data_IF_402123778397
#
_entry.id   IF_402123778397
#
_cell.length_a   1.000
_cell.length_b   1.000
_cell.length_c   1.000
_cell.angle_alpha   90.00
_cell.angle_beta   90.00
_cell.angle_gamma   90.00
#
_symmetry.space_group_name_H-M   'P 1'
#
loop_
_entity.id
_entity.type
_entity.pdbx_description
1 polymer ?
#
# COMPACT_ATOMS: atom_id res chain seq x y z
N UNK A 1 -50.85 31.23 52.60
CA UNK A 1 -50.00 30.49 51.86
C UNK A 1 -49.57 30.79 50.26
N UNK A 2 -48.30 31.76 50.62
CA UNK A 2 -48.36 33.00 49.48
C UNK A 2 -48.14 32.58 48.34
N UNK A 3 -49.42 32.95 46.67
CA UNK A 3 -49.20 32.80 45.74
C UNK A 3 -47.58 33.31 44.65
N UNK A 4 -46.93 34.35 45.81
CA UNK A 4 -45.82 34.52 45.34
C UNK A 4 -44.32 33.01 45.37
N UNK A 5 -44.92 32.47 46.21
CA UNK A 5 -43.90 30.64 46.67
C UNK A 5 -44.12 30.10 45.48
N UNK A 6 -46.01 30.08 45.15
CA UNK A 6 -45.95 28.93 43.72
C UNK A 6 -45.74 29.82 42.67
N UNK A 7 -45.60 31.09 42.31
CA UNK A 7 -45.07 31.46 40.91
C UNK A 7 -43.17 31.55 40.75
N UNK A 8 -43.16 31.30 42.35
CA UNK A 8 -41.08 31.18 41.69
C UNK A 8 -40.99 29.81 41.82
N UNK A 9 -41.58 28.68 41.95
CA UNK A 9 -41.67 27.26 42.18
C UNK A 9 -42.12 26.69 40.71
N UNK A 10 -43.27 27.23 40.15
CA UNK A 10 -43.54 27.78 38.19
C UNK A 10 -42.56 28.16 37.56
N UNK A 11 -41.47 29.41 37.69
CA UNK A 11 -40.59 30.04 37.06
C UNK A 11 -39.32 29.06 37.32
N UNK A 12 -39.25 28.39 38.64
CA UNK A 12 -37.95 27.80 38.28
C UNK A 12 -38.28 25.92 37.48
N UNK A 13 -39.55 25.87 37.52
CA UNK A 13 -40.06 24.25 36.90
C UNK A 13 -39.53 24.85 35.55
N UNK A 14 -40.37 25.84 34.77
CA UNK A 14 -40.45 26.54 33.75
C UNK A 14 -38.64 26.64 33.18
N UNK A 15 -37.81 27.19 33.66
CA UNK A 15 -36.63 27.43 33.98
C UNK A 15 -36.15 26.00 33.39
N UNK A 16 -35.93 25.12 34.70
CA UNK A 16 -35.83 23.69 34.49
C UNK A 16 -36.12 22.75 33.14
N UNK A 17 -37.22 23.78 32.86
CA UNK A 17 -37.71 22.36 31.42
C UNK A 17 -37.24 23.33 30.31
N UNK A 18 -37.13 24.53 29.97
CA UNK A 18 -36.58 25.23 29.18
C UNK A 18 -35.39 24.62 29.23
N UNK A 19 -33.92 24.85 30.36
CA UNK A 19 -32.56 24.49 29.97
C UNK A 19 -32.90 22.74 30.01
N UNK A 20 -33.94 21.98 30.29
CA UNK A 20 -34.07 20.80 30.25
C UNK A 20 -34.11 20.75 28.26
N UNK A 21 -35.09 20.97 28.04
CA UNK A 21 -35.33 20.95 26.73
C UNK A 21 -34.56 21.62 25.53
N UNK A 22 -33.25 22.98 26.02
CA UNK A 22 -32.37 23.71 25.75
C UNK A 22 -31.27 22.03 25.61
N UNK A 23 -30.97 21.62 26.44
CA UNK A 23 -29.85 20.60 26.68
C UNK A 23 -30.32 19.50 26.49
N UNK A 24 -31.65 18.93 25.53
CA UNK A 24 -31.88 17.68 24.81
C UNK A 24 -31.71 17.86 23.66
N UNK A 25 -32.13 19.46 22.94
CA UNK A 25 -31.87 20.27 21.48
C UNK A 25 -30.27 19.83 21.66
N UNK A 26 -29.58 20.61 22.32
CA UNK A 26 -27.65 20.67 22.04
C UNK A 26 -27.66 18.78 22.92
N UNK A 27 -27.89 17.98 23.13
CA UNK A 27 -27.32 17.03 23.48
C UNK A 27 -27.69 15.67 22.74
N UNK A 28 -28.69 15.85 21.82
CA UNK A 28 -29.26 15.28 20.76
C UNK A 28 -28.53 15.75 19.11
N UNK A 29 -27.62 16.88 19.08
CA UNK A 29 -26.99 16.74 17.90
C UNK A 29 -25.31 16.16 17.74
N UNK A 30 -25.24 15.06 18.35
CA UNK A 30 -24.18 14.31 17.47
C UNK A 30 -24.34 13.41 16.87
N UNK A 31 -24.31 13.49 15.55
CA UNK A 31 -23.96 12.85 14.46
C UNK A 31 -24.90 11.57 14.03
N UNK A 32 -25.92 11.42 13.59
CA UNK A 32 -26.45 10.90 12.80
C UNK A 32 -25.95 11.48 11.08
N UNK A 33 -24.22 11.09 10.91
CA UNK A 33 -23.96 11.08 9.80
C UNK A 33 -24.59 10.53 8.69
N UNK A 34 -25.41 10.98 8.12
CA UNK A 34 -26.17 10.95 6.75
C UNK A 34 -25.27 10.96 6.39
N UNK A 35 -25.03 10.44 4.72
CA UNK A 35 -23.36 10.62 4.30
C UNK A 35 -23.89 10.99 2.92
N UNK A 36 -23.27 12.66 3.59
CA UNK A 36 -23.71 13.97 2.56
C UNK A 36 -22.31 13.83 1.62
N UNK A 37 -22.60 13.20 0.43
CA UNK A 37 -22.00 12.99 -0.83
C UNK A 37 -21.71 14.56 -1.33
N UNK A 38 -21.99 15.54 -0.66
CA UNK A 38 -21.45 16.73 -1.17
C UNK A 38 -20.11 17.35 -0.35
N UNK A 39 -19.91 16.74 0.82
CA UNK A 39 -18.52 17.08 1.68
C UNK A 39 -17.49 16.43 0.96
N UNK A 40 -17.35 15.18 0.54
CA UNK A 40 -16.41 14.49 -0.16
C UNK A 40 -16.46 15.63 -1.81
N UNK A 41 -17.00 15.97 -2.48
CA UNK A 41 -16.50 16.95 -3.47
C UNK A 41 -15.95 18.13 -3.06
N UNK A 42 -16.38 19.22 -1.72
CA UNK A 42 -15.31 20.06 -1.80
C UNK A 42 -14.05 19.68 -0.96
N UNK A 43 -13.75 18.37 -0.76
CA UNK A 43 -12.51 18.20 -0.47
C UNK A 43 -11.75 17.28 -1.07
N UNK A 44 -12.22 17.00 -2.10
CA UNK A 44 -11.66 16.45 -3.16
C UNK A 44 -10.55 17.04 -4.50
N UNK A 45 -10.81 18.26 -4.21
CA UNK A 45 -9.69 18.78 -4.54
C UNK A 45 -8.08 18.54 -3.96
N UNK A 46 -8.01 18.31 -2.81
CA UNK A 46 -6.89 18.30 -2.03
C UNK A 46 -6.44 16.58 -1.46
N UNK A 47 -6.03 16.08 -2.89
CA UNK A 47 -4.69 14.85 -2.43
C UNK A 47 -5.63 14.02 -2.49
N UNK A 48 -6.19 13.25 -3.56
CA UNK A 48 -6.43 11.79 -3.66
C UNK A 48 -5.49 11.15 -3.67
N UNK A 49 -4.95 9.63 -2.80
CA UNK A 49 -4.22 9.27 -2.82
C UNK A 49 -4.94 7.15 -2.64
N UNK A 50 -4.08 6.85 -3.65
CA UNK A 50 -4.52 5.06 -3.92
C UNK A 50 -5.62 4.91 -4.86
N UNK A 51 -5.90 4.16 -5.58
CA UNK A 51 -7.12 4.20 -6.83
C UNK A 51 -7.87 2.64 -7.06
N UNK A 52 -8.81 2.35 -6.89
CA UNK A 52 -9.19 0.87 -7.64
C UNK A 52 -10.35 1.59 -8.63
N UNK A 53 -10.70 0.99 -9.83
CA UNK A 53 -10.96 1.54 -10.68
C UNK A 53 -12.56 1.53 -10.70
N UNK A 54 -13.58 2.38 -11.04
CA UNK A 54 -14.60 2.27 -10.52
C UNK A 54 -15.47 2.92 -11.98
N UNK A 55 -16.55 1.93 -12.25
CA UNK A 55 -17.13 2.24 -13.33
C UNK A 55 -19.02 3.08 -12.93
N UNK A 56 -19.29 3.53 -14.11
CA UNK A 56 -20.56 4.11 -13.58
C UNK A 56 -21.47 3.41 -12.76
N UNK A 57 -21.75 1.87 -12.79
CA UNK A 57 -22.07 0.28 -11.76
C UNK A 57 -20.57 0.43 -11.02
N UNK A 58 -20.61 0.57 -9.78
CA UNK A 58 -19.85 -0.29 -8.95
C UNK A 58 -20.05 -1.46 -9.03
N UNK A 59 -19.47 -2.30 -10.44
CA UNK A 59 -19.52 -3.92 -10.09
C UNK A 59 -18.70 -5.00 -9.40
N UNK A 60 -18.87 -4.97 -7.74
CA UNK A 60 -18.11 -6.12 -7.33
C UNK A 60 -17.61 -7.47 -7.50
N UNK A 61 -16.97 -7.68 -7.12
CA UNK A 61 -16.95 -9.57 -7.71
C UNK A 61 -17.44 -10.26 -5.92
N UNK A 62 -18.06 -11.09 -6.22
CA UNK A 62 -18.80 -12.14 -5.05
C UNK A 62 -17.89 -13.02 -4.91
N UNK A 63 -17.86 -13.24 -3.68
CA UNK A 63 -16.98 -14.36 -3.36
C UNK A 63 -17.76 -15.41 -2.62
N UNK A 64 -16.91 -16.86 -3.38
CA UNK A 64 -15.67 -17.09 -4.13
C UNK A 64 -15.50 -16.39 -5.45
N UNK A 65 -15.17 -16.22 -5.67
CA UNK A 65 -14.39 -15.83 -7.44
C UNK A 65 -14.26 -17.35 -8.52
N UNK A 66 -15.03 -17.61 -8.85
CA UNK A 66 -14.61 -18.48 -10.08
C UNK A 66 -13.34 -18.27 -11.01
N UNK A 67 -12.89 -19.77 -10.84
CA UNK A 67 -11.72 -19.42 -12.02
C UNK A 67 -11.67 -20.62 -12.96
N UNK A 68 -11.53 -20.63 -13.96
CA UNK A 68 -10.85 -21.96 -14.52
C UNK A 68 -9.60 -21.58 -15.64
N UNK A 69 -8.71 -22.85 -15.69
CA UNK A 69 -7.45 -22.68 -16.20
C UNK A 69 -7.52 -23.84 -17.74
N UNK A 70 -7.16 -23.20 -18.62
CA UNK A 70 -7.45 -23.37 -19.87
C UNK A 70 -6.37 -24.71 -20.17
N UNK A 71 -6.62 -26.04 -20.21
CA UNK A 71 -6.07 -26.59 -20.14
C UNK A 71 -4.85 -27.11 -21.21
N UNK A 72 -5.26 -26.70 -22.58
CA UNK A 72 -4.40 -26.20 -23.50
C UNK A 72 -3.16 -25.08 -23.42
N UNK A 73 -3.77 -23.96 -22.49
CA UNK A 73 -2.80 -23.36 -22.19
C UNK A 73 -1.22 -23.10 -21.62
N UNK A 74 -1.44 -24.89 -21.20
CA UNK A 74 -0.15 -25.26 -20.48
C UNK A 74 0.63 -24.25 -19.70
N UNK A 75 -0.02 -23.88 -19.08
CA UNK A 75 0.50 -22.88 -17.60
C UNK A 75 0.38 -23.41 -16.35
N UNK A 76 1.13 -23.18 -15.39
CA UNK A 76 1.16 -24.21 -13.98
C UNK A 76 0.28 -23.70 -13.22
N UNK A 77 -0.49 -24.78 -12.90
CA UNK A 77 -1.98 -23.95 -12.30
C UNK A 77 -1.30 -24.05 -10.66
N UNK A 78 -0.44 -25.00 -10.29
CA UNK A 78 -0.04 -25.21 -8.94
C UNK A 78 0.11 -23.45 -8.71
N UNK A 79 1.23 -22.78 -9.45
CA UNK A 79 2.09 -21.90 -8.96
C UNK A 79 0.72 -20.54 -9.17
N UNK A 80 -0.20 -20.73 -9.80
CA UNK A 80 -1.25 -20.12 -10.42
C UNK A 80 -2.24 -19.80 -8.93
N UNK A 81 -2.75 -21.42 -8.43
CA UNK A 81 -3.21 -21.34 -7.21
C UNK A 81 -2.69 -20.74 -6.08
N UNK A 82 -1.30 -21.22 -5.57
CA UNK A 82 -0.56 -21.02 -4.91
C UNK A 82 -0.85 -18.95 -4.83
N UNK A 83 -0.74 -18.60 -5.68
CA UNK A 83 -0.36 -17.27 -5.80
C UNK A 83 -2.07 -16.32 -5.63
N UNK A 84 -3.22 -17.19 -6.02
CA UNK A 84 -4.45 -16.54 -5.58
C UNK A 84 -4.54 -17.23 -3.91
N UNK A 85 -4.25 -18.25 -3.58
CA UNK A 85 -4.15 -18.57 -1.73
C UNK A 85 -3.50 -17.33 -1.01
N UNK A 86 -2.13 -16.56 -1.38
CA UNK A 86 -1.17 -15.95 -1.01
C UNK A 86 -2.03 -14.56 -0.89
N UNK A 87 -3.24 -14.44 -1.82
CA UNK A 87 -4.40 -13.16 -1.75
C UNK A 87 -5.28 -13.77 -0.65
N UNK A 88 -5.53 -15.03 -1.10
CA UNK A 88 -7.11 -15.45 0.22
C UNK A 88 -6.43 -15.07 1.71
N UNK A 89 -5.10 -15.26 1.40
CA UNK A 89 -4.50 -15.49 2.78
C UNK A 89 -4.70 -14.03 3.96
N UNK A 90 -4.24 -13.02 2.78
CA UNK A 90 -3.99 -11.69 3.42
C UNK A 90 -5.63 -10.94 3.08
N UNK A 91 -6.43 -11.29 2.90
CA UNK A 91 -7.75 -10.51 2.32
C UNK A 91 -8.64 -11.54 2.75
N UNK A 92 -10.08 -11.23 2.79
CA UNK A 92 -11.40 -11.86 2.75
C UNK A 92 -11.75 -12.78 1.20
N UNK A 93 -10.85 -12.15 0.52
CA UNK A 93 -11.08 -12.67 -1.41
C UNK A 93 -11.13 -14.11 -1.24
N UNK A 94 -11.45 -14.75 -1.93
CA UNK A 94 -11.44 -16.23 -1.64
C UNK A 94 -11.75 -16.92 -3.17
N UNK A 95 -11.54 -18.17 -3.85
CA UNK A 95 -11.50 -18.35 -4.81
C UNK A 95 -12.18 -19.79 -5.36
N UNK A 96 -12.88 -20.01 -6.09
CA UNK A 96 -13.12 -21.50 -6.66
C UNK A 96 -12.66 -21.59 -7.54
N UNK A 97 -11.59 -23.03 -7.84
CA UNK A 97 -11.70 -23.70 -9.30
C UNK A 97 -12.30 -24.13 -10.19
N UNK A 98 -12.71 -23.87 -11.31
CA UNK A 98 -14.09 -24.46 -12.25
C UNK A 98 -13.25 -25.25 -13.11
N UNK A 99 -13.62 -26.71 -13.39
CA UNK A 99 -13.17 -27.93 -14.22
C UNK A 99 -13.58 -27.98 -15.46
N UNK A 100 -14.07 -26.87 -15.90
CA UNK A 100 -14.62 -26.24 -17.42
C UNK A 100 -14.41 -24.84 -17.43
N UNK A 101 -14.40 -24.26 -19.13
CA UNK A 101 -14.65 -23.09 -18.94
C UNK A 101 -16.13 -22.00 -18.75
N UNK A 102 -15.56 -21.32 -17.67
CA UNK A 102 -16.74 -20.22 -17.46
C UNK A 102 -17.72 -19.66 -18.35
N UNK A 103 -18.57 -20.04 -18.90
CA UNK A 103 -19.79 -19.26 -19.62
C UNK A 103 -21.15 -18.83 -18.75
N UNK A 104 -21.77 -17.33 -19.34
CA UNK A 104 -22.99 -16.81 -19.05
C UNK A 104 -22.88 -16.75 -17.54
N UNK A 105 -21.91 -16.68 -16.86
CA UNK A 105 -21.39 -16.04 -15.23
C UNK A 105 -20.35 -15.40 -15.03
N UNK A 106 -20.46 -14.85 -14.09
CA UNK A 106 -19.29 -13.74 -13.32
C UNK A 106 -18.30 -15.31 -13.25
N UNK A 107 -16.56 -14.98 -13.72
CA UNK A 107 -15.81 -15.51 -13.47
C UNK A 107 -14.44 -14.85 -14.30
N UNK A 108 -13.37 -15.70 -14.05
CA UNK A 108 -11.58 -15.83 -14.75
C UNK A 108 -11.74 -16.92 -15.88
N UNK A 109 -11.45 -16.90 -17.11
CA UNK A 109 -11.16 -17.70 -17.55
C UNK A 109 -9.46 -17.61 -17.84
N UNK A 110 -8.54 -18.35 -17.19
CA UNK A 110 -7.32 -17.79 -17.50
C UNK A 110 -6.52 -19.00 -18.57
N UNK A 111 -5.99 -17.63 -19.44
CA UNK A 111 -5.32 -18.24 -20.80
C UNK A 111 -4.14 -18.26 -21.13
N UNK A 112 -3.28 -18.93 -22.32
CA UNK A 112 -2.34 -18.50 -22.91
C UNK A 112 -2.82 -18.09 -24.16
N UNK A 113 -2.50 -16.86 -24.48
CA UNK A 113 -2.94 -15.27 -25.31
C UNK A 113 -1.51 -14.88 -25.66
N UNK A 114 -0.55 -15.27 -25.94
CA UNK A 114 1.30 -14.60 -25.64
C UNK A 114 1.41 -13.14 -25.53
N UNK A 115 0.72 -12.79 -23.94
CA UNK A 115 0.34 -11.62 -23.34
C UNK A 115 0.17 -11.90 -22.10
N UNK A 116 0.58 -11.15 -20.66
CA UNK A 116 0.15 -11.36 -20.23
C UNK A 116 -0.48 -9.60 -19.42
N UNK A 117 -1.97 -9.91 -19.13
CA UNK A 117 -3.09 -8.86 -19.39
C UNK A 117 -3.88 -9.41 -18.07
N UNK A 118 -4.45 -8.15 -17.82
CA UNK A 118 -6.10 -8.27 -17.37
C UNK A 118 -7.03 -7.19 -17.58
N UNK A 119 -8.04 -7.27 -17.82
CA UNK A 119 -8.95 -6.05 -17.45
C UNK A 119 -9.01 -5.65 -16.21
N UNK A 120 -8.85 -4.45 -16.12
CA UNK A 120 -9.57 -3.94 -14.47
C UNK A 120 -11.02 -3.99 -13.80
N UNK A 121 -10.92 -4.92 -12.98
CA UNK A 121 -12.02 -4.76 -12.45
C UNK A 121 -13.21 -5.55 -12.95
N UNK A 122 -14.11 -6.55 -12.56
CA UNK A 122 -15.00 -6.95 -12.66
C UNK A 122 -15.86 -6.54 -14.19
N UNK A 123 -15.87 -6.85 -15.20
CA UNK A 123 -16.51 -6.30 -16.81
C UNK A 123 -17.99 -6.82 -16.53
N UNK A 124 -18.20 -8.07 -16.35
CA UNK A 124 -20.18 -7.89 -16.61
C UNK A 124 -20.55 -8.42 -14.94
N UNK A 125 -22.08 -8.44 -15.01
CA UNK A 125 -22.74 -9.32 -14.64
C UNK A 125 -23.42 -10.54 -15.10
N UNK A 126 -23.42 -10.99 -15.97
CA UNK A 126 -23.80 -12.11 -16.69
C UNK A 126 -22.37 -13.03 -17.76
N UNK A 127 -21.29 -12.54 -17.87
CA UNK A 127 -20.26 -12.93 -18.21
C UNK A 127 -18.68 -13.06 -17.87
N UNK A 128 -18.43 -14.09 -17.89
CA UNK A 128 -16.57 -14.52 -17.64
C UNK A 128 -15.56 -13.48 -18.40
N UNK A 129 -14.67 -12.97 -17.66
CA UNK A 129 -13.58 -12.04 -18.61
C UNK A 129 -12.63 -13.21 -18.55
N UNK A 130 -11.36 -12.45 -18.98
CA UNK A 130 -10.21 -13.69 -19.59
C UNK A 130 -9.73 -13.07 -19.05
N UNK A 131 -8.31 -13.76 -18.22
CA UNK A 131 -7.09 -13.30 -17.97
C UNK A 131 -5.90 -13.68 -18.55
N UNK A 132 -4.66 -13.37 -19.00
CA UNK A 132 -4.10 -14.14 -19.93
C UNK A 132 -2.59 -14.03 -19.24
N UNK A 133 -1.69 -14.82 -19.59
CA UNK A 133 -0.82 -15.12 -19.32
C UNK A 133 0.32 -15.87 -20.56
N UNK A 134 1.87 -15.43 -20.52
CA UNK A 134 2.05 -16.44 -21.18
C UNK A 134 3.09 -17.61 -20.04
N UNK A 135 3.70 -18.44 -20.83
CA UNK A 135 3.98 -19.49 -19.26
C UNK A 135 5.58 -18.95 -18.81
N UNK A 136 6.43 -17.82 -19.40
CA UNK A 136 7.37 -16.97 -18.55
C UNK A 136 6.59 -16.05 -17.59
N UNK A 137 5.33 -15.80 -17.64
CA UNK A 137 4.87 -15.07 -16.85
C UNK A 137 4.28 -15.73 -15.65
N UNK A 138 4.27 -17.16 -15.38
CA UNK A 138 3.74 -17.78 -14.33
C UNK A 138 4.54 -18.05 -13.62
N UNK A 139 4.46 -17.16 -12.55
CA UNK A 139 5.62 -16.65 -11.36
C UNK A 139 4.81 -15.69 -9.96
N UNK A 140 4.91 -15.68 -8.70
CA UNK A 140 3.94 -15.18 -8.05
C UNK A 140 3.16 -13.81 -8.26
N UNK A 141 4.84 -12.94 -8.65
CA UNK A 141 4.43 -11.20 -8.88
C UNK A 141 3.79 -10.73 -10.16
N UNK A 142 4.06 -11.39 -11.52
CA UNK A 142 3.04 -10.95 -12.13
C UNK A 142 1.90 -11.89 -12.56
N UNK A 143 1.65 -13.29 -11.77
CA UNK A 143 0.50 -13.86 -11.93
C UNK A 143 -0.77 -12.75 -10.38
N UNK A 144 -0.23 -11.85 -9.51
CA UNK A 144 -0.44 -11.23 -8.50
C UNK A 144 -1.18 -9.92 -8.94
N UNK A 145 0.05 -9.33 -9.85
CA UNK A 145 0.18 -8.38 -10.79
C UNK A 145 -1.55 -8.18 -11.03
N UNK A 146 -1.61 -9.18 -12.52
CA UNK A 146 -2.66 -9.65 -13.18
C UNK A 146 -4.19 -9.48 -12.58
N UNK A 147 -4.46 -10.98 -11.63
CA UNK A 147 -5.06 -10.46 -10.52
C UNK A 147 -5.32 -9.69 -10.02
N UNK A 148 -4.64 -8.80 -9.34
CA UNK A 148 -5.03 -7.83 -8.54
C UNK A 148 -5.84 -6.22 -9.93
N UNK A 149 -5.07 -6.49 -11.19
CA UNK A 149 -6.24 -6.09 -12.02
C UNK A 149 -7.56 -6.48 -12.04
N UNK A 150 -7.11 -7.81 -12.35
CA UNK A 150 -9.15 -8.13 -12.01
C UNK A 150 -9.55 -7.95 -10.78
N UNK A 151 -8.83 -7.87 -10.10
CA UNK A 151 -9.71 -7.14 -8.90
C UNK A 151 -9.93 -5.81 -8.61
N UNK A 152 -9.47 -4.94 -9.79
CA UNK A 152 -9.81 -3.36 -9.71
C UNK A 152 -8.99 -2.10 -9.44
N UNK A 153 -7.62 -2.95 -8.86
CA UNK A 153 -6.49 -2.59 -8.55
C UNK A 153 -5.62 -1.85 -9.72
N UNK A 154 -5.81 -0.29 -10.14
CA UNK A 154 -4.48 0.11 -11.33
C UNK A 154 -3.45 0.91 -11.29
N UNK A 155 -2.43 0.68 -12.13
CA UNK A 155 -0.91 1.13 -12.35
C UNK A 155 -0.50 2.07 -11.40
N UNK A 156 0.08 1.97 -10.64
CA UNK A 156 0.53 3.03 -9.01
C UNK A 156 1.12 4.69 -9.64
N UNK A 157 1.68 4.05 -11.02
CA UNK A 157 2.04 5.56 -11.63
C UNK A 157 1.04 6.53 -12.61
N UNK A 158 -0.21 5.27 -12.64
CA UNK A 158 -1.26 6.02 -13.41
C UNK A 158 -2.17 6.67 -12.64
N UNK A 159 -2.05 6.55 -11.29
CA UNK A 159 -2.61 7.51 -10.34
C UNK A 159 -2.60 8.78 -11.04
N UNK A 160 -3.82 9.55 -10.77
CA UNK A 160 -4.26 11.07 -10.57
C UNK A 160 -2.95 12.43 -9.57
N UNK A 161 -2.74 11.58 -8.73
CA UNK A 161 -1.57 12.09 -7.74
C UNK A 161 -0.20 11.55 -7.92
N UNK A 162 0.13 10.97 -9.26
CA UNK A 162 1.54 10.27 -9.55
C UNK A 162 2.53 11.50 -10.05
N UNK A 163 2.11 12.80 -11.21
CA UNK A 163 2.47 14.06 -10.91
C UNK A 163 3.48 14.62 -10.01
N UNK A 164 2.87 13.90 -8.57
CA UNK A 164 4.03 14.14 -7.61
C UNK A 164 5.10 13.96 -6.98
N UNK A 165 5.15 12.77 -7.83
CA UNK A 165 6.12 11.58 -6.93
C UNK A 165 7.35 11.15 -8.48
N UNK A 166 6.64 11.39 -9.51
CA UNK A 166 7.42 10.73 -10.49
C UNK A 166 7.36 11.87 -11.66
N UNK A 167 7.95 11.97 -12.75
CA UNK A 167 8.30 12.63 -13.85
C UNK A 167 8.01 11.82 -14.95
N UNK A 168 6.99 11.67 -15.98
CA UNK A 168 7.65 10.55 -17.50
C UNK A 168 7.54 11.25 -18.18
N UNK A 169 8.65 10.57 -19.06
CA UNK A 169 8.97 11.43 -20.84
C UNK A 169 8.69 10.91 -21.80
N UNK A 170 7.43 11.21 -22.70
CA UNK A 170 6.37 10.61 -23.19
C UNK A 170 7.29 10.61 -24.20
N UNK A 171 8.43 11.46 -24.91
CA UNK A 171 9.40 11.65 -26.07
C UNK A 171 9.82 9.98 -26.04
N UNK A 172 10.34 9.55 -24.64
CA UNK A 172 10.96 8.63 -24.85
C UNK A 172 10.25 7.12 -24.71
N UNK A 173 8.76 7.49 -24.95
CA UNK A 173 8.07 6.47 -24.46
C UNK A 173 7.55 5.60 -26.52
N UNK A 174 7.18 4.35 -26.74
CA UNK A 174 6.68 3.94 -27.64
C UNK A 174 5.23 4.86 -28.10
N UNK A 175 5.26 5.34 -29.27
CA UNK A 175 3.94 6.04 -29.36
C UNK A 175 2.35 5.10 -29.35
N UNK A 176 2.34 4.02 -29.43
CA UNK A 176 1.57 2.96 -29.61
C UNK A 176 1.06 2.87 -28.25
N UNK A 177 2.32 3.45 -27.17
CA UNK A 177 2.28 2.60 -25.63
C UNK A 177 2.01 3.98 -25.08
N UNK A 178 1.83 5.35 -25.31
CA UNK A 178 1.83 6.60 -24.79
C UNK A 178 0.49 6.80 -23.90
N UNK A 179 -0.47 6.34 -24.44
CA UNK A 179 -1.92 6.18 -23.70
C UNK A 179 -1.93 5.50 -22.46
N UNK A 180 -0.80 4.35 -22.27
CA UNK A 180 -1.07 3.43 -21.37
C UNK A 180 -0.43 3.78 -20.12
N UNK A 181 0.47 4.77 -20.36
CA UNK A 181 1.10 5.45 -19.07
C UNK A 181 0.17 7.32 -18.73
N UNK A 182 -0.45 7.41 -19.06
CA UNK A 182 -1.33 8.31 -18.71
C UNK A 182 -2.23 7.95 -17.82
N UNK A 183 -2.37 9.06 -16.34
CA UNK A 183 -2.96 9.28 -15.38
C UNK A 183 -4.62 9.11 -15.81
N UNK A 184 -4.96 8.07 -14.86
CA UNK A 184 -6.56 8.13 -14.79
C UNK A 184 -7.11 9.37 -14.21
N UNK A 185 -8.26 10.19 -14.55
CA UNK A 185 -8.79 11.04 -13.90
C UNK A 185 -9.87 10.33 -13.11
N UNK A 186 -9.57 11.26 -11.87
CA UNK A 186 -10.05 11.88 -10.44
C UNK A 186 -11.31 10.77 -10.02
N UNK A 187 -12.39 11.44 -11.16
CA UNK A 187 -14.01 10.63 -11.08
C UNK A 187 -13.65 9.35 -11.59
N UNK A 188 -12.75 8.51 -12.03
CA UNK A 188 -12.58 6.81 -12.42
C UNK A 188 -12.16 6.18 -11.06
N UNK A 189 -11.88 7.22 -10.41
CA UNK A 189 -10.79 6.47 -8.99
C UNK A 189 -11.76 6.15 -7.47
N UNK A 190 -11.55 5.02 -6.91
CA UNK A 190 -12.01 5.45 -5.40
C UNK A 190 -10.57 5.51 -5.08
N UNK A 191 -10.77 6.63 -3.81
CA UNK A 191 -9.28 6.73 -2.96
C UNK A 191 -9.90 6.51 -1.60
N UNK A 192 -8.80 5.64 -0.97
CA UNK A 192 -8.53 5.55 0.58
C UNK A 192 -7.81 5.91 1.24
N UNK A 193 -7.39 7.37 0.87
CA UNK A 193 -6.35 7.79 1.41
C UNK A 193 -5.22 7.23 1.67
N UNK A 194 -4.81 6.24 0.87
CA UNK A 194 -3.20 5.74 1.24
C UNK A 194 -2.09 6.32 0.48
N UNK A 195 -1.07 6.26 0.64
CA UNK A 195 -0.11 7.04 -0.07
C UNK A 195 0.41 6.61 -1.70
N UNK A 196 1.23 6.74 -2.13
CA UNK A 196 1.64 6.55 -3.50
C UNK A 196 2.98 6.12 -2.99
N UNK A 197 3.00 4.57 -3.31
CA UNK A 197 4.05 3.66 -2.87
C UNK A 197 4.77 3.13 -4.05
N UNK A 198 6.23 3.87 -4.54
CA UNK A 198 7.25 3.67 -5.66
C UNK A 198 7.17 1.91 -5.38
N UNK A 199 6.83 1.06 -4.58
CA UNK A 199 7.61 0.22 -4.34
C UNK A 199 6.13 -0.91 -4.58
N UNK A 200 5.00 -0.45 -4.90
CA UNK A 200 3.76 -1.31 -5.32
C UNK A 200 4.08 -2.10 -6.37
N UNK A 201 3.65 -3.25 -6.24
CA UNK A 201 4.16 -4.85 -7.43
C UNK A 201 2.76 -3.65 -8.49
N UNK A 202 1.89 -3.01 -8.49
CA UNK A 202 1.58 -2.41 -9.51
C UNK A 202 2.39 -0.93 -10.41
N UNK A 203 3.31 -0.50 -9.92
CA UNK A 203 4.32 0.39 -9.62
C UNK A 203 5.39 -0.03 -11.09
N UNK A 204 5.12 0.70 -12.50
CA UNK A 204 5.95 0.33 -13.53
C UNK A 204 7.33 0.33 -13.43
N UNK A 205 8.19 0.06 -13.89
CA UNK A 205 9.47 -0.13 -13.67
C UNK A 205 10.16 1.37 -14.88
N UNK A 206 11.74 1.50 -14.28
CA UNK A 206 11.95 2.72 -14.63
C UNK A 206 11.69 2.89 -16.62
N UNK A 207 11.95 1.91 -17.04
CA UNK A 207 12.15 1.65 -18.82
C UNK A 207 10.92 0.99 -19.37
N UNK A 208 9.69 1.44 -18.63
CA UNK A 208 9.02 0.98 -19.07
C UNK A 208 7.95 1.24 -20.33
N UNK A 209 7.74 0.63 -21.86
CA UNK A 209 7.58 1.14 -22.84
C UNK A 209 8.88 1.92 -23.67
N UNK A 210 9.67 1.81 -23.65
CA UNK A 210 11.14 2.49 -23.99
C UNK A 210 11.26 2.27 -25.38
N UNK A 211 11.27 3.25 -25.98
CA UNK A 211 12.00 3.03 -27.50
C UNK A 211 13.11 2.25 -28.01
N UNK A 212 14.19 3.00 -26.82
CA UNK A 212 15.53 3.22 -27.11
C UNK A 212 16.43 2.17 -25.06
N UNK A 213 15.69 1.78 -24.98
CA UNK A 213 15.80 1.26 -23.25
C UNK A 213 16.37 2.39 -22.61
N UNK A 214 15.93 3.55 -22.67
CA UNK A 214 15.92 4.62 -21.92
C UNK A 214 14.89 4.55 -20.78
N UNK A 215 15.36 5.74 -19.48
CA UNK A 215 14.40 5.85 -18.24
C UNK A 215 13.83 6.59 -19.21
N UNK A 216 12.28 5.83 -18.83
CA UNK A 216 11.02 6.69 -19.02
C UNK A 216 10.61 7.27 -17.78
N UNK A 217 10.11 6.68 -16.67
CA UNK A 217 10.21 6.81 -15.39
C UNK A 217 10.84 7.68 -14.50
N UNK A 218 10.84 9.03 -14.23
CA UNK A 218 11.97 9.13 -13.12
C UNK A 218 11.41 9.38 -11.56
N UNK A 219 11.60 9.06 -10.57
CA UNK A 219 11.43 9.39 -9.44
C UNK A 219 11.53 10.92 -8.94
N UNK A 220 10.58 11.64 -8.24
CA UNK A 220 11.04 13.23 -7.46
C UNK A 220 11.93 12.99 -6.78
N UNK A 221 11.76 11.80 -5.77
CA UNK A 221 12.82 11.29 -5.06
C UNK A 221 14.01 10.68 -5.31
N UNK A 222 14.99 11.10 -5.72
CA UNK A 222 15.90 10.18 -6.59
C UNK A 222 16.15 8.78 -5.69
N UNK A 223 16.37 8.57 -4.66
CA UNK A 223 16.59 7.37 -3.77
C UNK A 223 15.23 6.63 -4.55
N UNK A 224 14.19 6.38 -4.26
CA UNK A 224 13.74 5.96 -4.78
C UNK A 224 13.68 5.09 -6.44
N UNK A 225 14.43 5.88 -6.91
CA UNK A 225 14.72 5.54 -8.40
C UNK A 225 14.96 3.48 -8.67
N UNK A 226 15.57 3.07 -8.06
CA UNK A 226 16.02 1.93 -7.84
C UNK A 226 14.29 0.78 -6.55
N UNK A 227 13.52 1.86 -6.66
CA UNK A 227 12.79 0.94 -5.75
C UNK A 227 11.61 0.72 -6.54
N UNK A 228 11.30 1.78 -7.76
CA UNK A 228 9.87 1.16 -8.41
C UNK A 228 10.49 -0.34 -9.78
N UNK A 229 9.49 -1.07 -10.05
CA UNK A 229 9.45 -1.30 -10.54
C UNK A 229 9.50 -3.30 -10.27
N UNK A 230 9.02 -3.21 -8.69
CA UNK A 230 9.07 -4.40 -8.26
C UNK A 230 8.53 -5.23 -8.52
N UNK A 231 8.54 -6.95 -8.15
CA UNK A 231 8.37 -8.02 -9.16
C UNK A 231 8.14 -9.16 -8.11
N UNK A 232 8.47 -9.12 -7.03
CA UNK A 232 7.88 -10.00 -5.97
C UNK A 232 6.65 -10.91 -5.50
N UNK A 233 5.95 -9.75 -5.66
CA UNK A 233 4.67 -9.93 -5.41
C UNK A 233 4.12 -8.81 -4.79
N UNK A 234 2.49 -8.96 -4.10
CA UNK A 234 1.77 -7.54 -4.10
C UNK A 234 2.71 -7.20 -2.43
N UNK A 235 2.73 -6.38 -2.30
CA UNK A 235 3.34 -5.10 -0.95
C UNK A 235 2.04 -4.89 -0.20
N UNK A 236 2.11 -4.30 0.84
CA UNK A 236 1.36 -4.46 2.18
C UNK A 236 0.53 -3.50 2.05
N UNK A 237 0.55 -2.18 1.07
CA UNK A 237 -0.39 -1.41 0.71
C UNK A 237 -1.25 -1.76 -0.39
N UNK A 238 -1.06 -2.73 -1.19
CA UNK A 238 -1.58 -3.43 -2.25
C UNK A 238 -2.55 -4.07 -1.72
N UNK A 239 -1.89 -5.05 -0.72
CA UNK A 239 -3.38 -5.64 0.37
C UNK A 239 -4.48 -4.78 0.69
N UNK A 240 -3.33 -3.40 1.31
CA UNK A 240 -4.55 -3.04 2.29
C UNK A 240 -5.69 -1.99 1.41
N UNK A 241 -5.23 -2.00 0.29
CA UNK A 241 -6.24 -1.84 -0.82
C UNK A 241 -7.54 -2.52 -1.37
N UNK A 242 -7.02 -3.99 -1.28
CA UNK A 242 -8.56 -4.66 -1.77
C UNK A 242 -9.12 -4.99 -0.30
N UNK A 243 -8.46 -4.96 1.12
CA UNK A 243 -8.98 -5.33 2.31
C UNK A 243 -10.12 -4.01 2.22
N UNK A 244 -9.97 -2.71 2.03
CA UNK A 244 -10.47 -1.89 2.29
C UNK A 244 -11.50 -1.58 1.25
N UNK A 245 -11.46 -2.27 0.05
CA UNK A 245 -12.28 -1.91 -1.04
C UNK A 245 -13.43 -3.26 -0.68
N UNK A 246 -12.79 -4.80 -0.52
CA UNK A 246 -13.74 -6.23 -0.63
C UNK A 246 -13.98 -6.67 0.99
N UNK A 247 -13.60 -5.87 1.99
CA UNK A 247 -13.39 -6.45 3.53
C UNK A 247 -13.92 -5.65 4.50
N UNK A 248 -14.03 -4.22 4.15
CA UNK A 248 -14.54 -3.58 5.27
C UNK A 248 -15.34 -3.72 5.88
N UNK A 249 -16.63 -4.59 5.45
CA UNK A 249 -17.57 -5.11 6.31
C UNK A 249 -17.06 -6.32 7.34
N UNK A 250 -16.09 -6.75 7.29
CA UNK A 250 -15.94 -7.84 7.95
C UNK A 250 -15.53 -7.92 9.39
N UNK A 251 -15.07 -6.31 9.51
CA UNK A 251 -14.54 -6.58 11.45
C UNK A 251 -15.84 -5.24 12.06
N UNK A 252 -16.32 -5.01 11.01
CA UNK A 252 -17.30 -3.69 11.41
C UNK A 252 -17.66 -3.54 12.92
N UNK A 253 -17.80 -4.50 13.47
CA UNK A 253 -18.03 -4.39 15.20
C UNK A 253 -16.72 -4.07 15.93
N UNK A 254 -15.66 -3.90 15.51
CA UNK A 254 -14.37 -3.97 15.86
C UNK A 254 -13.87 -2.16 16.36
N UNK A 255 -13.63 -1.92 17.08
CA UNK A 255 -12.93 -0.75 17.76
C UNK A 255 -11.45 -0.59 17.90
N UNK A 256 -10.69 -1.48 17.56
CA UNK A 256 -8.92 -1.51 17.47
C UNK A 256 -8.39 -0.69 16.61
N UNK A 257 -7.86 0.83 17.04
CA UNK A 257 -7.22 1.66 16.60
C UNK A 257 -5.97 0.66 15.93
N UNK A 258 -5.68 0.64 14.76
CA UNK A 258 -4.08 0.43 14.32
C UNK A 258 -3.26 1.09 14.03
N UNK A 259 -2.02 1.40 14.42
CA UNK A 259 -1.08 2.58 14.57
C UNK A 259 -0.24 2.64 12.98
N UNK A 260 1.18 3.33 12.69
CA UNK A 260 1.47 2.96 11.71
C UNK A 260 1.19 2.52 10.18
N UNK A 261 0.19 3.27 10.06
CA UNK A 261 -0.74 3.03 8.68
C UNK A 261 -1.18 1.63 8.66
N UNK A 262 -1.20 0.47 9.96
CA UNK A 262 -1.88 -0.75 10.01
C UNK A 262 -3.06 -0.60 9.27
N UNK A 263 -3.82 -1.66 9.17
CA UNK A 263 -5.36 -1.72 9.06
C UNK A 263 -6.06 -3.41 9.68
N UNK A 264 -7.25 -3.14 10.34
CA UNK A 264 -7.92 -4.48 10.94
C UNK A 264 -7.38 -5.67 9.68
N UNK A 265 -6.82 -7.01 10.15
CA UNK A 265 -6.84 -7.95 9.54
C UNK A 265 -8.19 -8.72 9.48
N UNK A 266 -8.56 -9.02 8.02
CA UNK A 266 -10.27 -9.58 7.96
C UNK A 266 -9.94 -10.82 7.79
N UNK A 267 -8.90 -11.51 8.54
CA UNK A 267 -8.80 -13.11 8.90
C UNK A 267 -9.17 -13.28 10.43
N UNK A 268 -8.34 -12.09 11.10
CA UNK A 268 -8.69 -12.00 12.66
C UNK A 268 -8.88 -10.80 13.35
N UNK A 269 -10.27 -10.12 13.64
CA UNK A 269 -10.58 -8.62 13.73
C UNK A 269 -9.81 -8.20 15.27
N UNK A 270 -9.60 -9.50 15.91
CA UNK A 270 -9.13 -8.78 16.96
C UNK A 270 -7.32 -8.17 16.98
N UNK A 271 -6.37 -8.31 16.02
CA UNK A 271 -5.37 -7.65 15.55
C UNK A 271 -5.66 -7.23 14.34
N UNK A 272 -3.90 -6.12 13.97
CA UNK A 272 -3.72 -5.60 12.71
C UNK A 272 -3.17 -6.26 11.80
N UNK A 273 -3.52 -6.31 10.72
CA UNK A 273 -2.17 -6.22 9.17
C UNK A 273 -1.15 -4.86 9.97
N UNK A 274 -0.24 -5.32 10.17
CA UNK A 274 1.02 -4.57 9.80
C UNK A 274 2.11 -4.08 9.09
N UNK A 275 2.53 -3.03 8.91
CA UNK A 275 3.66 -2.81 7.82
C UNK A 275 4.61 -3.84 8.08
N UNK A 276 5.48 -4.09 7.14
CA UNK A 276 6.56 -5.45 7.30
C UNK A 276 7.67 -4.86 8.65
N UNK A 277 7.91 -3.45 8.69
CA UNK A 277 8.35 -2.96 9.31
C UNK A 277 8.19 -2.58 11.11
N UNK A 278 6.89 -3.52 11.04
CA UNK A 278 6.11 -2.96 12.32
C UNK A 278 5.11 -4.60 12.71
N UNK A 279 5.00 -4.77 14.49
CA UNK A 279 3.76 -5.86 14.67
C UNK A 279 3.54 -4.98 16.12
N UNK A 280 2.97 -6.57 16.78
CA UNK A 280 2.04 -6.49 17.95
C UNK A 280 0.74 -6.33 17.71
N UNK A 281 -0.34 -6.29 18.60
CA UNK A 281 -1.95 -6.16 17.60
C UNK A 281 -2.10 -5.24 17.22
N UNK A 282 -1.88 -4.27 17.53
CA UNK A 282 -1.77 -2.72 16.66
C UNK A 282 -0.99 -1.91 16.08
N UNK A 283 0.51 -2.58 15.80
CA UNK A 283 1.87 -2.52 15.07
C UNK A 283 1.91 -1.13 15.29
N UNK A 284 1.43 -1.05 16.89
CA UNK A 284 2.73 -0.40 17.59
C UNK A 284 4.31 -0.45 17.84
N UNK A 285 4.63 -1.61 17.87
CA UNK A 285 5.57 -2.22 17.83
C UNK A 285 6.75 -2.53 16.86
N UNK A 286 7.88 -2.10 16.82
CA UNK A 286 9.11 -2.49 16.30
C UNK A 286 8.65 -3.98 15.68
N UNK A 287 8.78 -4.80 14.59
CA UNK A 287 9.05 -5.70 14.23
C UNK A 287 10.76 -6.25 14.82
N UNK A 288 11.00 -7.03 15.58
CA UNK A 288 12.08 -7.65 16.51
C UNK A 288 12.46 -9.27 15.25
N UNK A 289 13.51 -9.37 14.34
CA UNK A 289 14.48 -10.39 14.19
C UNK A 289 15.31 -10.96 15.35
N UNK A 290 15.76 -11.91 15.05
CA UNK A 290 16.81 -12.44 16.23
C UNK A 290 17.91 -11.95 16.75
N UNK A 291 18.27 -12.38 17.93
CA UNK A 291 19.79 -12.02 18.63
C UNK A 291 20.82 -11.21 18.08
N UNK A 292 20.98 -11.54 16.89
CA UNK A 292 22.40 -11.21 16.41
C UNK A 292 22.52 -9.67 15.90
N UNK A 293 21.91 -8.98 15.77
CA UNK A 293 21.52 -7.48 15.32
C UNK A 293 22.01 -6.75 16.14
N UNK A 294 22.26 -7.41 18.08
CA UNK A 294 22.61 -5.37 18.62
C UNK A 294 21.41 -4.76 19.35
N UNK A 295 22.47 -3.77 19.69
CA UNK A 295 20.96 -2.47 19.83
C UNK A 295 20.24 -1.94 18.34
N UNK A 296 19.04 -3.06 18.29
CA UNK A 296 18.14 -1.94 17.22
C UNK A 296 17.29 -0.94 17.23
N UNK A 297 17.05 -0.44 18.72
CA UNK A 297 16.27 0.76 19.19
C UNK A 297 17.96 2.15 19.72
N UNK A 298 17.50 3.03 18.44
CA UNK A 298 18.91 4.18 18.15
C UNK A 298 18.29 5.49 18.66
N UNK A 299 18.66 6.24 19.49
CA UNK A 299 18.05 7.65 19.55
C UNK A 299 19.00 8.66 18.82
N UNK A 300 19.11 9.83 17.86
CA UNK A 300 19.28 10.45 17.18
C UNK A 300 19.17 11.91 18.05
N UNK A 301 20.42 12.26 18.39
CA UNK A 301 20.77 13.72 18.86
C UNK A 301 21.42 14.62 17.90
N UNK A 302 20.94 15.81 18.67
CA UNK A 302 22.32 17.01 17.57
C UNK A 302 24.31 15.96 16.91
N UNK A 303 24.32 15.34 17.80
CA UNK A 303 25.87 14.86 17.86
C UNK A 303 25.48 13.53 16.58
N UNK A 304 26.52 13.65 15.94
CA UNK A 304 26.54 12.91 14.64
C UNK A 304 27.00 10.91 15.47
N UNK A 305 25.85 9.91 14.96
CA UNK A 305 26.23 8.61 15.46
C UNK A 305 26.03 8.02 14.33
N UNK A 306 26.72 6.36 14.53
CA UNK A 306 27.48 5.59 13.69
C UNK A 306 26.52 4.40 13.79
N UNK A 307 25.81 3.87 12.82
CA UNK A 307 25.24 2.43 12.96
C UNK A 307 26.12 1.27 11.66
N UNK A 308 26.93 0.59 12.34
CA UNK A 308 27.63 -0.32 11.58
C UNK A 308 26.74 -1.74 11.41
N UNK A 309 26.31 -2.28 10.08
CA UNK A 309 26.01 -4.03 10.06
C UNK A 309 26.42 -4.19 9.13
N UNK A 310 27.04 -5.76 9.35
CA UNK A 310 27.79 -6.43 8.42
C UNK A 310 27.57 -8.06 8.18
N UNK A 311 27.80 -8.85 7.28
CA UNK A 311 27.68 -10.08 6.86
C UNK A 311 26.36 -10.68 7.02
N UNK A 312 25.80 -12.12 6.87
CA UNK A 312 24.99 -12.96 6.83
C UNK A 312 23.35 -12.46 7.80
N UNK A 313 22.72 -11.77 7.65
CA UNK A 313 21.46 -10.89 8.56
C UNK A 313 20.80 -10.64 7.96
N UNK A 314 19.68 -10.62 8.84
CA UNK A 314 18.35 -10.10 8.65
C UNK A 314 18.01 -9.14 9.93
N UNK A 315 18.09 -7.77 9.96
CA UNK A 315 18.06 -6.87 10.74
C UNK A 315 17.14 -5.36 10.77
N UNK A 316 16.08 -5.60 11.40
CA UNK A 316 15.73 -4.20 11.36
C UNK A 316 16.11 -3.03 12.82
N UNK A 317 16.03 -1.56 12.17
CA UNK A 317 16.46 -0.90 13.43
C UNK A 317 15.80 -0.02 13.10
N UNK A 318 15.37 1.07 14.40
CA UNK A 318 14.73 2.20 14.27
C UNK A 318 15.56 3.48 14.95
N UNK A 319 15.68 4.27 14.32
CA UNK A 319 16.31 5.66 14.72
C UNK A 319 15.03 6.71 15.23
N UNK A 320 15.09 6.88 16.62
CA UNK A 320 13.80 8.30 16.89
C UNK A 320 14.49 9.22 17.59
N UNK A 321 13.79 10.40 17.28
CA UNK A 321 14.05 11.92 17.90
C UNK A 321 12.85 12.23 18.78
N UNK A 322 13.23 13.42 19.00
CA UNK A 322 12.10 13.84 19.73
C UNK A 322 11.05 14.52 18.38
N UNK A 323 9.81 14.32 18.53
CA UNK A 323 8.65 15.17 17.59
C UNK A 323 8.87 16.19 16.69
N UNK A 324 9.32 17.17 17.29
CA UNK A 324 9.88 18.83 17.11
C UNK A 324 11.12 18.38 15.76
N UNK A 325 11.34 17.40 16.03
CA UNK A 325 12.73 16.99 14.90
C UNK A 325 13.07 15.87 13.72
N UNK A 326 13.17 16.21 12.97
CA UNK A 326 13.83 15.26 11.84
C UNK A 326 15.19 14.87 11.96
N UNK A 327 15.34 13.73 11.11
CA UNK A 327 16.88 12.94 11.26
C UNK A 327 17.19 12.74 10.13
N UNK A 328 18.42 13.50 9.54
CA UNK A 328 19.04 13.06 8.49
C UNK A 328 19.68 11.73 8.89
N UNK A 329 19.94 11.28 7.53
CA UNK A 329 20.47 9.94 7.92
C UNK A 329 21.73 9.89 6.29
N UNK A 330 22.74 9.49 6.75
CA UNK A 330 23.86 9.75 5.47
C UNK A 330 24.51 7.60 5.43
N UNK A 331 24.29 7.42 4.46
CA UNK A 331 24.67 6.09 4.02
C UNK A 331 26.15 6.20 3.39
N UNK A 332 27.03 6.41 4.57
CA UNK A 332 28.61 6.94 4.25
C UNK A 332 29.38 5.89 3.16
N UNK A 333 29.00 4.36 3.97
CA UNK A 333 30.02 3.75 2.82
C UNK A 333 28.86 2.12 2.90
N UNK A 334 28.50 1.35 1.50
CA UNK A 334 28.15 0.12 1.69
C UNK A 334 28.57 -0.75 0.53
N UNK A 335 28.34 -2.20 0.83
CA UNK A 335 28.79 -3.25 -0.02
C UNK A 335 27.44 -4.28 0.51
N UNK A 336 26.48 -3.98 -0.77
CA UNK A 336 24.93 -4.77 -0.60
C UNK A 336 25.21 -5.85 -1.63
N UNK A 337 23.99 -7.06 -1.63
CA UNK A 337 23.24 -7.54 -3.12
C UNK A 337 23.23 -6.63 -4.06
N UNK A 338 23.67 -6.98 -4.78
CA UNK A 338 23.68 -6.38 -5.98
C UNK A 338 22.06 -6.04 -6.87
N UNK A 339 21.92 -4.63 -7.64
CA UNK A 339 20.64 -4.77 -8.24
C UNK A 339 20.23 -5.88 -9.17
N UNK A 340 19.16 -6.16 -9.31
CA UNK A 340 18.66 -6.90 -10.43
C UNK A 340 18.13 -6.12 -11.84
N UNK A 341 17.27 -7.04 -12.69
CA UNK A 341 17.01 -6.81 -13.85
C UNK A 341 16.38 -5.16 -14.02
N UNK A 342 16.67 -4.40 -15.33
CA UNK A 342 16.78 -3.35 -15.10
C UNK A 342 17.12 -1.94 -13.78
N UNK A 343 18.24 -2.32 -12.68
CA UNK A 343 18.82 -1.95 -12.23
C UNK A 343 17.54 -1.81 -10.77
N UNK A 344 16.48 -2.57 -10.46
CA UNK A 344 15.94 -2.75 -9.00
C UNK A 344 16.19 -3.01 -8.33
N UNK A 345 16.22 -2.85 -7.21
CA UNK A 345 16.92 -3.31 -5.62
C UNK A 345 15.64 -4.06 -5.22
N UNK A 346 15.29 -5.66 -5.55
CA UNK A 346 14.19 -5.90 -4.96
C UNK A 346 13.92 -5.88 -3.24
N UNK A 347 12.55 -5.84 -2.58
CA UNK A 347 12.36 -5.45 -1.63
C UNK A 347 12.80 -7.19 -0.99
N UNK A 348 13.30 -6.89 0.34
CA UNK A 348 13.85 -8.51 1.35
C UNK A 348 15.59 -8.87 0.47
N UNK A 349 16.19 -7.68 0.03
CA UNK A 349 17.75 -8.06 -0.78
C UNK A 349 18.04 -6.53 -0.37
N UNK A 350 19.52 -6.43 0.30
CA UNK A 350 19.88 -5.38 0.14
C UNK A 350 19.38 -4.10 1.71
N UNK A 351 18.86 -3.16 1.29
CA UNK A 351 18.97 -1.99 2.46
C UNK A 351 17.57 -1.21 2.01
N UNK A 352 16.55 -1.46 3.13
CA UNK A 352 15.22 -1.14 2.98
C UNK A 352 15.27 0.39 3.97
N UNK A 353 15.26 1.13 3.79
CA UNK A 353 14.76 2.76 4.47
C UNK A 353 13.62 3.45 4.50
N UNK A 354 12.93 3.36 5.58
CA UNK A 354 11.51 4.17 5.78
C UNK A 354 11.92 5.56 6.86
N UNK A 355 11.76 6.41 5.68
CA UNK A 355 11.97 8.13 6.18
C UNK A 355 10.87 8.81 5.81
N UNK A 356 10.00 8.53 5.10
CA UNK A 356 8.63 9.29 5.00
C UNK A 356 7.83 9.16 5.94
N UNK A 357 6.61 9.57 5.99
CA UNK A 357 5.61 10.08 7.46
C UNK A 357 5.19 8.98 7.58
N UNK A 358 3.98 8.27 6.13
CA UNK A 358 3.34 7.01 6.59
C UNK A 358 4.38 5.91 6.30
N UNK A 359 4.54 5.09 7.37
CA UNK A 359 5.65 4.09 7.09
C UNK A 359 4.70 2.62 6.61
N UNK A 360 3.66 2.70 5.81
CA UNK A 360 2.96 1.86 5.19
C UNK A 360 3.87 1.69 3.71
N UNK A 361 4.38 2.51 3.00
CA UNK A 361 4.92 2.60 1.74
C UNK A 361 5.97 1.73 2.02
N UNK A 362 6.51 0.95 1.00
CA UNK A 362 7.87 0.38 0.47
C UNK A 362 8.56 1.99 0.88
N UNK A 363 9.88 1.41 1.68
CA UNK A 363 10.97 2.24 1.58
C UNK A 363 11.51 2.43 0.23
N UNK A 364 12.59 3.64 0.64
CA UNK A 364 13.94 3.48 -0.65
C UNK A 364 14.74 2.24 -0.44
N UNK A 365 14.66 1.59 -1.52
CA UNK A 365 15.33 0.22 -1.73
C UNK A 365 17.29 0.51 -2.44
N UNK A 366 17.79 0.11 -1.58
CA UNK A 366 19.58 0.36 -1.85
C UNK A 366 20.15 -0.99 -2.06
N UNK A 367 21.11 -1.25 -2.88
CA UNK A 367 21.67 -2.33 -3.42
C UNK A 367 22.75 -2.03 -3.97
N UNK A 368 24.23 -2.95 -4.13
CA UNK A 368 25.60 -2.86 -4.39
C UNK A 368 26.19 -1.36 -3.19
N UNK A 369 27.35 -0.81 -4.46
CA UNK A 369 27.70 0.14 -3.86
C UNK A 369 27.60 1.50 -3.39
N UNK A 370 27.64 2.22 -2.08
CA UNK A 370 26.87 3.57 -1.87
C UNK A 370 27.62 3.97 -1.70
N UNK A 371 27.81 5.53 -1.72
CA UNK A 371 28.95 6.40 -1.04
C UNK A 371 28.58 7.57 -0.91
N UNK A 372 28.67 8.10 0.31
CA UNK A 372 27.96 9.48 0.95
C UNK A 372 26.71 9.68 0.55
N UNK A 373 25.81 9.12 0.27
CA UNK A 373 24.46 9.37 0.24
C UNK A 373 23.47 9.99 1.34
N UNK A 374 23.07 11.06 1.44
CA UNK A 374 22.59 11.88 2.18
C UNK A 374 20.70 11.50 1.89
N UNK A 375 20.11 11.47 3.33
CA UNK A 375 18.38 11.82 3.57
C UNK A 375 18.14 12.09 4.26
N UNK A 376 16.73 12.76 4.79
CA UNK A 376 15.99 13.75 5.78
C UNK A 376 14.61 13.05 5.38
N UNK A 377 14.12 12.56 6.82
CA UNK A 377 12.97 12.35 7.49
C UNK A 377 12.38 13.33 7.14
N UNK A 378 11.08 12.73 7.27
CA UNK A 378 9.56 13.55 6.95
C UNK A 378 8.94 13.72 8.50
N UNK A 379 9.35 12.86 9.27
CA UNK A 379 9.40 12.84 10.61
C UNK A 379 9.93 12.60 11.86
N UNK A 380 9.95 12.44 12.68
CA UNK A 380 10.69 12.28 13.52
C UNK A 380 11.64 11.10 14.48
N UNK A 381 11.48 10.23 12.93
CA UNK A 381 11.44 8.85 12.98
C UNK A 381 12.25 8.14 11.81
N UNK A 382 12.92 6.85 12.06
CA UNK A 382 13.46 6.24 10.60
C UNK A 382 13.49 4.74 10.66
N UNK A 383 13.01 3.74 9.89
CA UNK A 383 13.31 2.12 10.23
C UNK A 383 14.04 2.14 9.06
N UNK A 384 14.68 0.94 9.13
CA UNK A 384 15.62 0.49 8.27
C UNK A 384 15.98 -1.44 8.52
N UNK A 385 16.06 -1.44 7.35
CA UNK A 385 15.58 -3.52 6.75
C UNK A 385 17.08 -3.57 6.63
N UNK A 386 17.50 -4.31 7.21
CA UNK A 386 18.92 -4.68 6.46
C UNK A 386 18.89 -6.14 5.77
N UNK A 387 19.61 -6.37 4.95
CA UNK A 387 19.62 -8.04 4.24
C UNK A 387 20.51 -8.09 3.65
N UNK A 388 21.56 -8.82 4.67
CA UNK A 388 23.10 -9.48 3.91
C UNK A 388 22.69 -11.06 3.17
N UNK A 389 23.50 -11.34 2.21
CA UNK A 389 23.75 -12.46 1.53
C UNK A 389 24.97 -12.68 1.40
N UNK A 390 26.19 -12.24 1.65
CA UNK A 390 27.21 -12.73 1.71
C UNK A 390 27.76 -12.15 3.31
N UNK A 391 29.05 -12.94 3.57
CA UNK A 391 29.75 -12.51 4.41
C UNK A 391 30.27 -11.14 4.59
N UNK A 392 30.54 -10.93 3.18
CA UNK A 392 31.25 -9.23 3.13
C UNK A 392 30.33 -8.40 2.80
N UNK A 393 28.67 -8.51 2.63
CA UNK A 393 27.94 -7.67 2.57
C UNK A 393 27.99 -6.36 4.19
N UNK A 394 28.11 -5.40 3.98
CA UNK A 394 27.93 -4.40 4.79
C UNK A 394 27.16 -2.99 4.75
N UNK A 395 26.97 -2.28 5.71
CA UNK A 395 26.55 -1.09 5.40
C UNK A 395 27.10 -0.11 6.88
N UNK A 396 27.46 1.04 6.36
CA UNK A 396 27.65 2.45 7.66
C UNK A 396 27.08 3.10 7.30
N UNK A 397 26.18 3.58 8.09
CA UNK A 397 25.52 4.08 8.25
C UNK A 397 25.34 5.49 9.57
N UNK A 398 25.36 7.07 8.91
CA UNK A 398 25.43 8.26 9.83
C UNK A 398 23.98 8.50 9.84
N UNK A 399 23.97 9.27 11.47
CA UNK A 399 22.82 9.55 11.86
C UNK A 399 22.78 10.54 12.79
N UNK A 400 21.80 11.42 12.66
CA UNK A 400 21.90 13.10 13.79
C UNK A 400 20.69 13.26 13.23
N UNK A 401 19.85 14.23 14.27
CA UNK A 401 19.01 14.66 14.59
C UNK A 401 19.23 16.58 14.12
N UNK A 402 18.51 16.76 13.20
CA UNK A 402 18.05 18.09 12.77
C UNK A 402 16.66 19.13 13.08
#
# INVERSE_FOLDING_TARGET
MNFFQIFFVILLVLLNVYEIKSNFLQRNNFNNLEYDNNLLKRNVQARIKRAIRIRKVDIKWEFPIKYWVDPESNLNETIIDEALKDISDKTCITWKKESSQILNEPGLNVRNRNLCASFTGRSSDNKSQEITFTPECVYKGRLQHEFSHALGLVHENRRPDSKNYIDISFDKVKNKDIRKLQPFESEELLSFNIPYDYGSQLHADSKIYSESNSITIKTKDPNYQNTIGQDTGLQFNDFKQLNLYYCNTVCSNKKLKCKNGGYLNSKNCDKCSCPPHYGGKDCSKGKVLNNKCGKVSLTANKNKKTLKVNGIKKCYYYINTNSKYKIQLTIVSSDLPQAEKNGVCFRGKGLEVLYRKDPSVVGAMFCGSIENLTMKSEKNRVSIYYVGTNTTNFVEISYKSI
#
